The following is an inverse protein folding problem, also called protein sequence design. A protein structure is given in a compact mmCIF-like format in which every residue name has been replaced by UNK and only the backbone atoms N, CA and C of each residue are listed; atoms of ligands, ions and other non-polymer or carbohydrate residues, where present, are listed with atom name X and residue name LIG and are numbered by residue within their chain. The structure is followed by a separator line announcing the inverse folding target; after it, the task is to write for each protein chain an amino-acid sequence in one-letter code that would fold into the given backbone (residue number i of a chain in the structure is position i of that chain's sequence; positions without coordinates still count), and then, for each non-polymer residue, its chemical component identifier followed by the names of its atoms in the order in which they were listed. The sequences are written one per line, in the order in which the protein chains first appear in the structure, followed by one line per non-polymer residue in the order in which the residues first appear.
data_IF_509382424373
#
_entry.id   IF_509382424373
#
_cell.length_a   1.000
_cell.length_b   1.000
_cell.length_c   1.000
_cell.angle_alpha   90.00
_cell.angle_beta   90.00
_cell.angle_gamma   90.00
#
_symmetry.space_group_name_H-M   'P 1'
#
loop_
_entity.id
_entity.type
_entity.pdbx_description
1 polymer ?
#
# COMPACT_ATOMS: atom_id res chain seq x y z
N UNK A 1 20.16 40.28 6.41
CA UNK A 1 19.61 39.40 5.53
C UNK A 1 19.76 37.94 5.78
N UNK A 2 19.46 37.17 6.89
CA UNK A 2 20.05 36.05 7.47
C UNK A 2 19.07 35.23 6.47
N UNK A 3 19.59 33.87 5.75
CA UNK A 3 18.89 33.15 5.28
C UNK A 3 18.68 31.97 6.18
N UNK A 4 17.28 31.94 6.85
CA UNK A 4 17.57 30.72 7.15
C UNK A 4 16.80 29.38 6.62
N UNK A 5 17.58 28.27 5.91
CA UNK A 5 16.95 27.42 5.57
C UNK A 5 18.36 26.00 6.24
N UNK A 6 18.31 25.21 6.99
CA UNK A 6 17.52 23.98 6.54
C UNK A 6 16.61 23.08 7.62
N UNK A 7 15.51 22.52 6.34
CA UNK A 7 15.14 21.29 6.83
C UNK A 7 15.00 20.62 5.76
N UNK A 8 15.49 20.02 5.04
CA UNK A 8 14.62 18.73 4.09
C UNK A 8 13.97 17.63 5.46
N UNK A 9 13.03 18.04 5.92
CA UNK A 9 12.48 16.76 6.54
C UNK A 9 12.51 15.97 5.60
N UNK A 10 13.33 14.91 4.99
CA UNK A 10 13.27 13.77 4.45
C UNK A 10 12.29 12.68 5.12
N UNK A 11 11.54 12.91 5.17
CA UNK A 11 10.34 11.97 5.28
C UNK A 11 11.55 10.52 5.29
N UNK A 12 11.86 9.93 6.70
CA UNK A 12 12.23 8.62 6.27
C UNK A 12 11.81 7.45 5.42
N UNK A 13 12.19 7.57 4.02
CA UNK A 13 11.43 6.61 3.16
C UNK A 13 12.67 5.31 3.65
N UNK A 14 11.45 4.60 4.50
CA UNK A 14 12.28 3.40 5.12
C UNK A 14 12.83 2.63 3.82
N UNK A 15 14.54 2.54 3.65
CA UNK A 15 15.36 2.34 2.99
C UNK A 15 14.75 1.08 2.29
N UNK A 16 14.07 -0.07 3.62
CA UNK A 16 14.08 -1.43 3.01
C UNK A 16 12.50 -2.33 2.08
N UNK A 17 11.58 -0.82 2.31
CA UNK A 17 10.82 -1.12 1.87
C UNK A 17 10.25 -0.62 -0.09
N UNK A 18 9.82 -1.39 -0.61
CA UNK A 18 9.70 -1.08 -2.29
C UNK A 18 8.89 0.32 -2.47
N UNK A 19 8.88 1.11 -3.69
CA UNK A 19 7.74 2.04 -3.82
C UNK A 19 6.39 1.16 -3.82
N UNK A 20 5.47 2.35 -3.36
CA UNK A 20 3.88 1.92 -4.28
C UNK A 20 4.07 1.74 -5.59
N UNK A 21 3.06 0.58 -5.39
CA UNK A 21 2.69 -0.30 -7.01
C UNK A 21 1.02 0.20 -6.55
N UNK A 22 0.50 1.24 -7.75
CA UNK A 22 -0.91 1.18 -7.89
C UNK A 22 -1.49 -0.42 -8.14
N UNK A 23 -2.58 -0.33 -7.38
CA UNK A 23 -3.56 -1.25 -8.07
C UNK A 23 -5.02 -1.27 -8.05
N UNK A 24 -5.18 -2.12 -9.19
CA UNK A 24 -6.80 -2.07 -9.53
C UNK A 24 -7.62 -3.25 -9.82
N UNK A 25 -7.10 -4.32 -9.33
CA UNK A 25 -8.08 -5.67 -8.76
C UNK A 25 -7.91 -6.90 -9.56
N UNK A 26 -7.74 -7.96 -8.98
CA UNK A 26 -7.32 -9.05 -9.87
C UNK A 26 -6.86 -9.81 -9.08
N UNK A 27 -5.81 -10.93 -9.59
CA UNK A 27 -4.93 -11.72 -9.04
C UNK A 27 -3.97 -10.77 -7.85
N UNK A 28 -3.69 -11.84 -6.99
CA UNK A 28 -2.30 -11.25 -6.25
C UNK A 28 -1.28 -11.08 -7.18
N UNK A 29 -0.12 -10.19 -7.12
CA UNK A 29 0.64 -10.09 -7.90
C UNK A 29 2.07 -10.53 -7.03
N UNK A 30 1.93 -11.09 -5.82
CA UNK A 30 3.33 -11.46 -5.08
C UNK A 30 2.63 -12.80 -4.42
N UNK A 31 4.03 -13.79 -4.20
CA UNK A 31 4.07 -14.91 -3.11
C UNK A 31 3.03 -14.40 -2.24
N UNK A 32 1.78 -15.39 -1.40
CA UNK A 32 1.32 -15.71 -0.41
C UNK A 32 1.86 -15.00 0.70
N UNK A 33 3.09 -15.40 1.04
CA UNK A 33 4.12 -15.09 1.99
C UNK A 33 4.72 -13.83 2.10
N UNK A 34 4.61 -13.17 1.06
CA UNK A 34 5.47 -11.99 0.59
C UNK A 34 4.76 -10.59 1.55
N UNK A 35 5.36 -10.09 2.32
CA UNK A 35 5.10 -9.20 3.83
C UNK A 35 4.72 -7.87 2.91
N UNK A 36 3.90 -7.30 3.24
CA UNK A 36 3.66 -5.94 2.60
C UNK A 36 2.69 -5.28 2.88
N UNK A 37 2.61 -3.36 2.84
CA UNK A 37 1.82 -2.78 3.27
C UNK A 37 0.99 -2.57 2.01
N UNK A 38 -0.33 -2.13 2.80
CA UNK A 38 -1.34 -1.99 1.52
C UNK A 38 -2.12 -0.29 2.00
N UNK A 39 -2.53 0.11 0.84
CA UNK A 39 -3.40 1.46 0.83
C UNK A 39 -4.75 0.97 0.41
N UNK A 40 -6.12 1.43 1.40
CA UNK A 40 -7.03 1.09 1.11
C UNK A 40 -7.84 2.01 0.19
N UNK A 41 -8.55 2.25 -0.31
CA UNK A 41 -9.14 3.24 -1.84
C UNK A 41 -9.49 3.92 -0.69
N UNK A 42 -10.25 3.91 0.97
CA UNK A 42 -10.81 5.36 1.41
C UNK A 42 -9.56 5.96 2.49
N UNK A 43 -8.32 5.59 1.97
CA UNK A 43 -7.26 6.27 2.49
C UNK A 43 -6.63 5.68 3.32
N UNK A 44 -7.11 4.31 4.12
CA UNK A 44 -6.46 3.80 4.85
C UNK A 44 -5.12 2.98 4.86
N UNK A 45 -4.07 3.61 5.48
CA UNK A 45 -2.80 2.77 5.35
C UNK A 45 -2.87 1.67 6.11
N UNK A 46 -2.55 0.00 6.21
CA UNK A 46 -2.05 -0.79 7.30
C UNK A 46 -1.39 -0.14 8.39
N UNK A 47 -1.63 -0.51 9.18
CA UNK A 47 -0.77 -0.50 10.79
C UNK A 47 0.57 -1.33 10.95
N UNK A 48 0.71 -2.06 9.81
CA UNK A 48 2.02 -2.75 9.88
C UNK A 48 2.07 -3.62 8.11
N UNK A 49 3.29 -3.95 8.45
CA UNK A 49 2.85 -5.22 7.44
C UNK A 49 2.61 -6.41 7.16
N UNK A 50 1.71 -7.72 6.47
CA UNK A 50 1.08 -8.04 6.50
C UNK A 50 1.51 -9.39 5.50
N UNK A 51 1.09 -10.82 5.30
CA UNK A 51 1.16 -10.93 4.16
C UNK A 51 0.05 -11.62 3.02
N UNK A 52 0.79 -10.96 1.69
CA UNK A 52 -0.02 -10.85 0.87
C UNK A 52 -1.13 -11.82 0.52
N UNK A 53 -0.94 -12.76 1.08
CA UNK A 53 -2.22 -13.94 1.10
C UNK A 53 -3.08 -14.02 2.01
N UNK A 54 -3.32 -12.69 2.95
CA UNK A 54 -4.25 -12.44 4.34
C UNK A 54 -5.38 -10.97 3.43
N UNK A 55 -4.96 -10.78 2.01
CA UNK A 55 -5.83 -9.76 1.61
C UNK A 55 -6.51 -9.91 0.39
N UNK A 56 -7.76 -9.80 0.30
CA UNK A 56 -8.47 -9.71 -0.68
C UNK A 56 -8.40 -8.68 -1.77
N UNK A 57 -7.92 -9.97 -2.80
CA UNK A 57 -7.08 -8.53 -4.34
C UNK A 57 -8.14 -8.48 -5.49
N UNK A 58 -8.96 -9.42 -5.71
CA UNK A 58 -9.93 -9.46 -6.88
C UNK A 58 -11.05 -8.30 -6.70
N UNK A 59 -10.81 -6.88 -5.80
CA UNK A 59 -11.65 -6.42 -5.23
C UNK A 59 -13.29 -6.93 -4.90
N UNK A 60 -13.95 -7.83 -5.48
CA UNK A 60 -14.91 -8.36 -5.22
C UNK A 60 -16.02 -7.94 -5.95
N UNK A 61 -15.93 -7.43 -6.65
CA UNK A 61 -16.74 -6.05 -7.95
C UNK A 61 -18.31 -7.23 -7.98
N UNK A 62 -18.89 -6.60 -7.90
CA UNK A 62 -20.55 -7.11 -8.14
C UNK A 62 -21.23 -6.12 -8.77
N UNK A 63 -22.40 -6.14 -9.68
CA UNK A 63 -23.39 -5.04 -10.36
C UNK A 63 -23.92 -4.18 -8.91
N UNK A 64 -24.19 -4.80 -7.99
CA UNK A 64 -24.30 -3.96 -6.67
C UNK A 64 -23.19 -3.57 -5.41
N UNK A 65 -22.13 -3.62 -6.54
CA UNK A 65 -20.57 -3.71 -5.13
C UNK A 65 -19.66 -3.02 -6.31
N UNK A 66 -19.49 -1.97 -6.87
CA UNK A 66 -18.72 -1.76 -7.98
C UNK A 66 -17.49 -1.40 -7.31
N UNK A 67 -17.02 -0.82 -6.42
CA UNK A 67 -16.22 -0.03 -5.86
C UNK A 67 -16.55 -0.52 -4.32
N UNK A 68 -15.49 -0.88 -3.38
CA UNK A 68 -15.62 -1.00 -1.90
C UNK A 68 -14.45 0.49 -1.17
N UNK A 69 -14.86 0.46 0.07
CA UNK A 69 -13.98 1.55 0.58
C UNK A 69 -12.67 0.45 1.10
N UNK A 70 -12.24 -0.82 1.08
CA UNK A 70 -12.06 -1.55 1.20
C UNK A 70 -11.27 -2.18 0.24
N UNK A 71 -11.36 -2.10 -0.88
CA UNK A 71 -10.61 -2.24 -2.03
C UNK A 71 -8.94 -1.71 -1.85
N UNK A 72 -8.07 -2.74 -2.22
CA UNK A 72 -6.73 -2.35 -2.11
C UNK A 72 -6.37 -1.26 -3.60
N UNK A 73 -6.14 -0.52 -3.19
CA UNK A 73 -5.94 0.21 -4.37
C UNK A 73 -4.16 0.77 -4.46
N UNK A 74 -3.62 0.45 -3.46
CA UNK A 74 -1.90 0.69 -3.79
C UNK A 74 -1.49 -0.91 -2.83
N UNK A 75 -0.23 -1.32 -3.01
CA UNK A 75 0.58 -1.71 -1.85
C UNK A 75 1.98 -1.61 -2.22
N UNK A 76 2.96 -2.67 -1.36
CA UNK A 76 4.57 -2.19 -1.32
C UNK A 76 4.86 -3.44 -0.71
N UNK A 77 5.78 -3.97 -1.22
CA UNK A 77 6.41 -4.93 -0.75
C UNK A 77 7.47 -4.15 0.25
N UNK A 78 7.47 -5.03 1.57
CA UNK A 78 8.71 -4.57 2.84
C UNK A 78 9.67 -5.77 2.91
N UNK A 79 10.81 -5.01 2.34
CA UNK A 79 11.92 -6.38 2.58
C UNK A 79 12.12 -6.98 4.32
N UNK A 80 11.81 -7.97 4.49
CA UNK A 80 11.98 -8.55 6.04
C UNK A 80 13.88 -8.22 6.53
#
# INVERSE_FOLDING_TARGET
MTRHTPSPTANAQDVTASPWVNWTGGICPVPTDTMIMTRLRNGWLSSGPAKAGYHRWDHGRTPESPLRANDIVAYRVVQS
#
